data_IF_319718815536
#
_entry.id   IF_319718815536
#
_cell.length_a   1.000
_cell.length_b   1.000
_cell.length_c   1.000
_cell.angle_alpha   90.00
_cell.angle_beta   90.00
_cell.angle_gamma   90.00
#
_symmetry.space_group_name_H-M   'P 1'
#
loop_
_entity.id
_entity.type
_entity.pdbx_description
1 polymer ?
#
# COMPACT_ATOMS: atom_id res chain seq x y z
N UNK A 1 1.36 -18.58 14.00
CA UNK A 1 1.67 -17.15 14.07
C UNK A 1 0.29 -16.61 12.94
N UNK A 2 -0.13 -15.57 12.77
CA UNK A 2 -1.21 -15.51 11.89
C UNK A 2 -0.57 -14.49 11.02
N UNK A 3 -1.13 -15.30 9.71
CA UNK A 3 -0.95 -14.48 8.53
C UNK A 3 -1.30 -13.13 8.47
N UNK A 4 -0.48 -11.79 8.51
CA UNK A 4 -1.22 -10.94 8.39
C UNK A 4 -1.69 -10.78 6.80
N UNK A 5 -3.33 -9.98 6.67
CA UNK A 5 -4.00 -9.69 5.69
C UNK A 5 -3.01 -8.97 4.48
N UNK A 6 -2.95 -9.16 3.58
CA UNK A 6 -2.16 -8.62 2.17
C UNK A 6 -2.83 -7.29 2.46
N UNK A 7 -4.05 -6.86 2.51
CA UNK A 7 -5.05 -5.42 2.93
C UNK A 7 -3.77 -4.97 3.95
N UNK A 8 -3.92 -5.41 5.12
CA UNK A 8 -2.90 -4.49 6.59
C UNK A 8 -1.69 -4.53 6.33
N UNK A 9 -1.12 -5.18 5.23
CA UNK A 9 0.41 -5.24 4.85
C UNK A 9 0.43 -3.66 4.20
N UNK A 10 -0.28 -3.64 2.63
CA UNK A 10 -0.66 -2.55 2.00
C UNK A 10 -0.43 -0.96 2.92
N UNK A 11 -1.33 -1.41 3.47
CA UNK A 11 -1.65 0.02 4.46
C UNK A 11 -0.41 0.19 5.76
N UNK A 12 0.14 -0.75 5.95
CA UNK A 12 1.62 -0.29 6.76
C UNK A 12 2.77 -0.03 6.36
N UNK A 13 2.67 -0.38 4.71
CA UNK A 13 3.83 -0.22 3.83
C UNK A 13 3.53 1.22 3.45
N UNK A 14 2.07 1.29 2.54
CA UNK A 14 1.90 2.77 2.48
C UNK A 14 2.01 4.03 3.43
N UNK A 15 1.63 3.47 4.47
CA UNK A 15 1.63 4.32 5.57
C UNK A 15 3.50 4.40 5.94
N UNK A 16 4.73 4.11 5.73
CA UNK A 16 5.96 4.00 6.07
C UNK A 16 6.16 5.05 4.75
N UNK A 17 6.19 4.18 3.51
CA UNK A 17 6.58 5.20 2.37
C UNK A 17 5.67 6.66 2.54
N UNK A 18 4.54 6.79 2.81
CA UNK A 18 3.97 8.15 2.87
C UNK A 18 4.46 9.00 3.43
N UNK A 19 4.88 8.50 5.06
CA UNK A 19 6.04 9.30 6.13
C UNK A 19 7.06 9.92 5.75
N UNK A 20 8.28 8.89 4.77
CA UNK A 20 9.09 9.25 4.34
C UNK A 20 9.15 10.36 3.05
N UNK A 21 8.24 9.71 1.99
CA UNK A 21 8.53 10.98 0.75
C UNK A 21 7.34 11.59 0.54
N UNK A 22 6.28 11.55 1.38
CA UNK A 22 4.73 12.10 1.09
C UNK A 22 4.39 11.65 -0.20
N UNK A 23 3.03 12.12 0.46
CA UNK A 23 1.82 11.12 -0.62
C UNK A 23 2.19 11.24 -1.84
N UNK A 24 2.08 12.30 -2.67
CA UNK A 24 2.58 12.57 -4.27
C UNK A 24 4.01 12.06 -4.55
N UNK A 25 4.76 11.85 -4.19
CA UNK A 25 5.99 11.30 -4.05
C UNK A 25 6.28 9.42 -4.15
N UNK A 26 5.15 9.11 -4.06
CA UNK A 26 4.86 7.48 -3.82
C UNK A 26 3.91 7.17 -4.60
N UNK A 27 3.92 5.78 -5.40
CA UNK A 27 3.24 5.29 -6.58
C UNK A 27 2.62 3.86 -5.71
N UNK A 28 1.79 3.47 -6.62
CA UNK A 28 1.43 1.94 -6.06
C UNK A 28 2.06 0.79 -6.29
N UNK A 29 2.69 1.02 -7.87
CA UNK A 29 3.95 0.45 -8.05
C UNK A 29 5.14 -0.04 -6.91
N UNK A 30 5.33 1.04 -6.13
CA UNK A 30 6.61 1.19 -5.17
C UNK A 30 5.85 0.29 -3.79
N UNK A 31 4.42 0.89 -3.87
CA UNK A 31 3.77 0.11 -2.47
C UNK A 31 3.92 -1.69 -2.44
N UNK A 32 3.19 -1.90 -3.87
CA UNK A 32 3.11 -3.27 -4.59
C UNK A 32 4.83 -3.74 -4.18
N UNK A 33 5.94 -3.27 -4.54
CA UNK A 33 6.79 -3.84 -4.31
C UNK A 33 7.33 -4.12 -3.14
N UNK A 34 6.95 -3.67 -2.19
CA UNK A 34 7.16 -3.15 -0.73
C UNK A 34 6.77 -4.04 0.09
N UNK A 35 5.64 -4.69 0.23
CA UNK A 35 4.44 -5.52 0.07
C UNK A 35 4.70 -6.85 -0.41
N UNK A 36 5.63 -6.81 -1.47
CA UNK A 36 6.13 -8.04 -2.27
C UNK A 36 5.24 -8.84 -3.24
N UNK A 37 4.24 -7.77 -3.48
CA UNK A 37 3.31 -8.39 -4.37
C UNK A 37 3.16 -7.59 -5.86
N UNK A 38 2.45 -8.37 -7.03
CA UNK A 38 2.19 -7.30 -8.17
C UNK A 38 1.57 -6.24 -8.14
N UNK A 39 1.41 -5.15 -8.68
CA UNK A 39 0.72 -4.15 -8.83
C UNK A 39 -0.71 -4.30 -8.96
N UNK A 40 -0.80 -5.31 -10.08
CA UNK A 40 -2.01 -5.52 -10.40
C UNK A 40 -2.88 -6.57 -9.46
N UNK A 41 -2.27 -7.37 -8.59
CA UNK A 41 -3.10 -7.79 -7.14
C UNK A 41 -3.16 -6.67 -6.26
N UNK A 42 -2.46 -5.79 -5.97
CA UNK A 42 -2.71 -4.82 -5.21
C UNK A 42 -3.91 -3.86 -5.41
N UNK A 43 -4.00 -3.90 -6.87
CA UNK A 43 -5.74 -3.05 -7.51
C UNK A 43 -6.76 -3.73 -6.92
N UNK A 44 -6.60 -5.19 -6.82
CA UNK A 44 -7.64 -6.24 -5.95
C UNK A 44 -7.83 -5.61 -4.57
N UNK A 45 -7.19 -5.38 -3.92
CA UNK A 45 -7.53 -4.55 -2.73
C UNK A 45 -8.41 -3.57 -2.54
N UNK A 46 -7.27 -2.53 -3.26
CA UNK A 46 -7.42 -0.89 -3.19
C UNK A 46 -7.73 -0.46 -4.85
N UNK A 47 -8.21 0.00 -5.28
CA UNK A 47 -8.84 0.43 -6.44
C UNK A 47 -7.57 1.57 -7.28
N UNK A 48 -7.30 2.55 -5.91
CA UNK A 48 -6.13 3.78 -6.26
C UNK A 48 -5.37 3.81 -4.96
N UNK A 49 -4.52 5.13 -5.06
CA UNK A 49 -3.41 4.94 -4.25
C UNK A 49 -4.25 5.93 -3.08
N UNK A 50 -4.80 6.68 -3.99
CA UNK A 50 -6.33 7.41 -3.08
C UNK A 50 -6.72 6.64 -1.68
N UNK A 51 -7.40 5.33 -1.94
CA UNK A 51 -8.14 4.32 -1.64
C UNK A 51 -7.26 3.61 -0.48
N UNK A 52 -6.25 3.33 -0.60
CA UNK A 52 -4.85 3.24 0.49
C UNK A 52 -5.16 3.93 1.19
N UNK A 53 -4.66 5.69 1.03
CA UNK A 53 -4.59 6.73 2.32
C UNK A 53 -5.42 7.02 2.68
N UNK A 54 -6.79 6.77 2.58
CA UNK A 54 -8.43 7.07 3.08
C UNK A 54 -8.67 5.59 3.79
N UNK A 55 -7.70 4.37 3.92
CA UNK A 55 -7.84 3.66 4.72
C UNK A 55 -6.42 3.74 5.93
N UNK A 56 -6.06 4.72 5.75
CA UNK A 56 -5.12 5.05 7.01
C UNK A 56 -5.92 5.87 8.16
N UNK A 57 -5.90 7.04 7.15
CA UNK A 57 -6.92 8.27 7.82
C UNK A 57 -8.52 7.97 8.65
#
# INVERSE_FOLDING_TARGET
MKQEDTKEKIVDKALELFSIKGYEAVSVNEIAKAVGIRASSLYNHYPSKQAIFDAIV
#
